data_IF_277791384814
#
_entry.id   IF_277791384814
#
_cell.length_a   1.000
_cell.length_b   1.000
_cell.length_c   1.000
_cell.angle_alpha   90.00
_cell.angle_beta   90.00
_cell.angle_gamma   90.00
#
_symmetry.space_group_name_H-M   'P 1'
#
loop_
_entity.id
_entity.type
_entity.pdbx_description
1 polymer ?
#
# COMPACT_ATOMS: atom_id res chain seq x y z
N UNK A 1 11.82 -18.02 -21.49
CA UNK A 1 11.76 -17.70 -20.20
C UNK A 1 10.79 -16.11 -19.77
N UNK A 2 10.16 -15.67 -19.36
CA UNK A 2 9.71 -14.82 -18.89
C UNK A 2 10.98 -14.10 -17.91
N UNK A 3 10.97 -12.89 -18.22
CA UNK A 3 11.77 -12.20 -16.55
C UNK A 3 10.53 -11.65 -15.62
N UNK A 4 11.23 -11.91 -14.41
CA UNK A 4 10.10 -11.52 -13.45
C UNK A 4 9.76 -9.69 -13.83
N UNK A 5 8.81 -9.14 -13.57
CA UNK A 5 8.71 -7.63 -13.61
C UNK A 5 9.06 -6.83 -12.20
N UNK A 6 10.05 -5.89 -12.25
CA UNK A 6 10.59 -5.25 -11.09
C UNK A 6 10.12 -3.97 -11.19
N UNK A 7 9.15 -3.43 -10.79
CA UNK A 7 8.61 -2.64 -10.52
C UNK A 7 8.58 -1.73 -9.31
N UNK A 8 8.26 -0.22 -9.28
CA UNK A 8 8.32 0.13 -8.27
C UNK A 8 6.79 1.28 -8.07
N UNK A 9 5.99 1.02 -6.82
CA UNK A 9 5.10 1.55 -7.46
C UNK A 9 4.75 2.46 -5.67
N UNK A 10 4.04 3.67 -5.42
CA UNK A 10 4.18 4.18 -4.31
C UNK A 10 2.45 4.42 -4.01
N UNK A 11 1.52 4.15 -4.83
CA UNK A 11 -0.60 3.68 -4.55
C UNK A 11 -0.41 2.10 -4.79
N UNK A 12 -1.55 2.10 -4.44
CA UNK A 12 -2.26 1.00 -4.76
C UNK A 12 -3.95 1.13 -4.37
N UNK A 13 -4.38 0.43 -5.14
CA UNK A 13 -6.36 0.08 -5.00
C UNK A 13 -6.25 -1.61 -4.71
N UNK A 14 -7.26 -1.44 -3.93
CA UNK A 14 -7.74 -2.84 -3.83
C UNK A 14 -9.12 -3.07 -3.97
N UNK A 15 -9.65 -4.23 -4.84
CA UNK A 15 -10.93 -4.16 -4.81
C UNK A 15 -11.44 -5.92 -4.83
N UNK A 16 -12.04 -6.01 -3.68
CA UNK A 16 -12.48 -7.32 -3.05
C UNK A 16 -13.85 -7.62 -3.60
N UNK A 17 -13.62 -8.87 -4.07
CA UNK A 17 -15.35 -9.37 -4.69
C UNK A 17 -15.31 -11.22 -3.99
N UNK A 18 -16.62 -11.47 -4.46
CA UNK A 18 -16.80 -12.68 -3.69
C UNK A 18 -15.75 -13.59 -4.65
N UNK A 19 -15.67 -13.36 -5.89
CA UNK A 19 -14.30 -14.31 -6.40
C UNK A 19 -13.08 -14.16 -5.94
N UNK A 20 -12.81 -13.48 -5.26
CA UNK A 20 -11.45 -12.59 -5.32
C UNK A 20 -10.80 -11.24 -4.94
N UNK A 21 -9.47 -11.13 -4.74
CA UNK A 21 -9.33 -9.61 -5.22
C UNK A 21 -8.10 -9.37 -6.31
N UNK A 22 -8.07 -7.98 -6.60
CA UNK A 22 -7.41 -7.53 -7.48
C UNK A 22 -6.66 -6.19 -6.43
N UNK A 23 -5.56 -6.23 -6.29
CA UNK A 23 -4.75 -5.14 -6.48
C UNK A 23 -3.94 -4.63 -7.59
N UNK A 24 -3.85 -3.39 -8.01
CA UNK A 24 -3.43 -2.48 -8.57
C UNK A 24 -2.96 -1.44 -8.17
N UNK A 25 -1.37 -1.74 -8.49
CA UNK A 25 -0.33 -0.87 -7.71
C UNK A 25 -0.12 0.39 -8.77
N UNK A 26 0.50 1.07 -8.38
CA UNK A 26 0.54 2.27 -9.03
C UNK A 26 2.06 3.26 -9.34
N UNK A 27 1.80 4.33 -10.07
CA UNK A 27 2.89 5.33 -9.11
C UNK A 27 2.75 6.67 -9.76
N UNK A 28 2.63 7.75 -8.89
CA UNK A 28 2.39 8.92 -9.26
C UNK A 28 3.39 9.20 -10.38
N UNK A 29 2.75 10.45 -11.33
CA UNK A 29 3.57 11.12 -12.01
C UNK A 29 4.34 12.32 -11.49
N UNK A 30 5.28 12.68 -12.09
CA UNK A 30 6.17 14.15 -11.68
C UNK A 30 5.63 15.12 -11.81
N UNK A 31 4.67 15.28 -12.88
CA UNK A 31 4.33 16.79 -12.65
C UNK A 31 2.52 16.66 -12.92
N UNK A 32 1.87 17.39 -13.05
CA UNK A 32 0.62 17.69 -13.29
C UNK A 32 0.24 17.80 -14.49
N UNK A 33 -0.50 17.62 -15.45
CA UNK A 33 -0.80 17.76 -16.78
C UNK A 33 -1.43 19.58 -17.10
N UNK A 34 -2.04 19.71 -15.63
CA UNK A 34 -2.40 21.14 -16.15
C UNK A 34 -2.25 22.02 -14.64
N UNK A 35 -2.39 23.39 -14.70
CA UNK A 35 -2.18 23.46 -13.38
C UNK A 35 -3.70 23.76 -12.64
N UNK A 36 -3.45 22.89 -11.20
CA UNK A 36 -4.39 22.57 -10.25
C UNK A 36 -4.99 21.34 -10.82
N UNK A 37 -4.83 20.43 -11.24
CA UNK A 37 -4.72 18.90 -11.60
C UNK A 37 -4.19 18.32 -10.61
N UNK A 38 -4.84 17.08 -10.52
CA UNK A 38 -3.55 15.97 -9.73
C UNK A 38 -2.45 15.56 -10.91
N UNK A 39 -1.52 15.05 -10.20
CA UNK A 39 -0.34 14.78 -11.10
C UNK A 39 -1.23 13.35 -11.47
N UNK A 40 -0.36 12.84 -12.67
CA UNK A 40 -1.27 11.64 -13.60
C UNK A 40 -0.71 10.34 -12.57
N UNK A 41 -1.60 9.68 -12.33
CA UNK A 41 -1.37 7.81 -12.06
C UNK A 41 -1.04 7.25 -13.36
N UNK A 42 -0.11 5.99 -12.66
CA UNK A 42 -0.11 5.00 -14.34
C UNK A 42 0.25 3.94 -13.00
N UNK A 43 -0.28 2.98 -13.78
CA UNK A 43 -0.87 1.64 -13.40
C UNK A 43 0.74 0.89 -13.84
N UNK A 44 1.35 0.02 -12.85
CA UNK A 44 2.29 -0.43 -13.20
C UNK A 44 2.45 -2.28 -13.00
N UNK A 45 1.02 -2.57 -12.24
CA UNK A 45 1.07 -3.87 -11.70
C UNK A 45 -0.57 -4.50 -10.98
N UNK A 46 -0.83 -5.43 -11.94
CA UNK A 46 -2.55 -5.81 -11.53
C UNK A 46 -1.94 -7.14 -10.86
N UNK A 47 -2.02 -7.82 -9.97
CA UNK A 47 -2.30 -8.82 -9.51
C UNK A 47 -3.86 -9.37 -8.68
N UNK A 48 -3.86 -10.71 -9.52
CA UNK A 48 -4.91 -11.23 -8.72
C UNK A 48 -4.62 -12.24 -7.66
N UNK A 49 -5.55 -12.40 -6.64
CA UNK A 49 -5.61 -12.98 -5.38
C UNK A 49 -6.92 -13.53 -4.85
N UNK A 50 -6.68 -15.03 -4.11
CA UNK A 50 -7.78 -15.53 -3.87
C UNK A 50 -7.71 -14.54 -2.33
N UNK A 51 -9.13 -13.97 -1.90
CA UNK A 51 -9.19 -13.29 -0.56
C UNK A 51 -8.46 -14.11 0.53
N UNK A 52 -8.10 -15.29 0.44
CA UNK A 52 -7.70 -16.64 1.71
C UNK A 52 -6.12 -15.89 1.81
N UNK A 53 -5.37 -15.97 0.54
CA UNK A 53 -4.26 -15.58 0.29
C UNK A 53 -3.95 -13.86 0.59
N UNK A 54 -4.80 -12.82 0.33
CA UNK A 54 -4.60 -11.49 0.66
C UNK A 54 -5.18 -11.37 2.44
N UNK A 55 -5.78 -12.32 2.66
CA UNK A 55 -5.73 -12.57 4.42
C UNK A 55 -4.17 -13.07 5.01
N UNK A 56 -3.92 -13.88 4.31
CA UNK A 56 -2.56 -14.63 4.88
C UNK A 56 -1.23 -13.59 5.10
N UNK A 57 -1.62 -12.78 3.34
CA UNK A 57 -0.74 -11.73 3.37
C UNK A 57 -0.50 -10.79 4.21
N UNK A 58 -1.32 -10.11 4.76
CA UNK A 58 -2.08 -9.24 5.60
C UNK A 58 -0.92 -9.55 7.24
N UNK A 59 -1.12 -10.91 7.33
CA UNK A 59 -1.00 -11.24 8.52
C UNK A 59 0.35 -11.37 8.66
N UNK A 60 1.25 -12.00 7.93
CA UNK A 60 2.42 -11.92 7.41
C UNK A 60 3.26 -10.61 7.54
N UNK A 61 2.70 -9.68 6.33
CA UNK A 61 3.41 -8.49 6.96
C UNK A 61 3.57 -7.56 7.64
N UNK A 62 2.35 -7.54 8.43
CA UNK A 62 2.03 -6.98 9.55
C UNK A 62 3.30 -7.93 10.77
N UNK A 63 3.27 -8.84 10.59
CA UNK A 63 4.24 -9.54 11.88
C UNK A 63 5.38 -9.50 11.11
N UNK A 64 5.55 -9.47 9.87
CA UNK A 64 7.71 -8.67 9.34
C UNK A 64 7.49 -7.52 9.64
N UNK A 65 6.84 -6.70 10.01
CA UNK A 65 6.92 -5.15 9.62
C UNK A 65 6.99 -4.67 11.44
N UNK A 66 6.38 -5.25 12.12
CA UNK A 66 6.77 -5.47 13.17
C UNK A 66 7.98 -5.93 14.30
N UNK A 67 8.33 -6.47 13.70
CA UNK A 67 9.35 -7.67 14.24
C UNK A 67 10.46 -6.70 13.65
N UNK A 68 10.37 -5.88 12.33
CA UNK A 68 11.71 -5.09 11.59
C UNK A 68 11.95 -3.69 12.58
N UNK A 69 10.86 -3.39 12.67
CA UNK A 69 10.83 -2.27 13.79
C UNK A 69 11.49 -2.76 15.41
N UNK A 70 10.92 -3.75 15.56
CA UNK A 70 11.61 -4.25 16.93
C UNK A 70 12.96 -4.54 16.83
N UNK A 71 13.56 -4.89 15.81
CA UNK A 71 15.00 -5.40 16.22
C UNK A 71 15.71 -3.95 15.52
N UNK A 72 15.01 -3.08 15.03
CA UNK A 72 16.01 -2.05 14.52
C UNK A 72 15.72 -0.96 15.67
N UNK A 73 15.08 -0.80 16.47
CA UNK A 73 14.45 0.00 17.57
C UNK A 73 13.76 1.44 16.91
N UNK A 74 12.83 1.09 15.71
CA UNK A 74 12.67 2.74 15.35
C UNK A 74 11.14 1.77 15.33
N UNK A 75 9.82 3.19 15.06
CA UNK A 75 8.81 2.95 14.71
C UNK A 75 8.30 3.72 12.89
N UNK A 76 8.06 2.79 11.98
CA UNK A 76 7.41 4.09 11.26
C UNK A 76 6.42 4.63 10.92
N UNK A 77 6.50 5.45 10.76
CA UNK A 77 5.20 6.42 10.99
C UNK A 77 5.13 7.14 9.36
N UNK A 78 3.71 7.69 9.22
CA UNK A 78 3.27 8.81 7.76
C UNK A 78 3.38 9.93 8.03
N UNK A 79 3.78 10.64 7.18
CA UNK A 79 3.65 12.41 7.31
C UNK A 79 1.85 12.64 7.43
N UNK A 80 1.71 13.94 8.08
CA UNK A 80 0.46 14.17 8.39
C UNK A 80 -0.28 14.06 7.25
N UNK A 81 0.17 14.53 5.81
CA UNK A 81 -0.05 15.31 5.11
C UNK A 81 -1.24 13.49 4.49
N UNK A 82 0.23 12.85 4.50
CA UNK A 82 -0.13 11.16 3.92
C UNK A 82 -1.47 10.86 4.78
N UNK A 83 -1.22 10.95 6.30
CA UNK A 83 -2.66 10.42 6.95
C UNK A 83 -3.82 11.12 6.14
N UNK A 84 -3.76 12.22 5.76
CA UNK A 84 -4.40 12.98 5.78
C UNK A 84 -5.55 13.12 3.81
N UNK A 85 -4.48 12.31 3.21
CA UNK A 85 -4.52 12.21 1.83
C UNK A 85 -4.96 10.83 1.80
N UNK A 86 -4.94 9.29 2.72
CA UNK A 86 -5.31 8.02 2.66
C UNK A 86 -6.30 8.04 3.24
N UNK A 87 -7.25 9.11 4.09
CA UNK A 87 -8.07 9.35 4.78
C UNK A 87 -7.97 8.11 6.34
N UNK A 88 -6.52 8.43 6.61
CA UNK A 88 -6.61 7.23 7.74
C UNK A 88 -6.20 8.51 9.22
N UNK A 89 -7.55 7.82 10.04
CA UNK A 89 -6.82 8.61 11.54
C UNK A 89 -5.96 8.01 11.98
N UNK A 90 -5.17 8.62 12.45
CA UNK A 90 -4.08 8.93 13.60
C UNK A 90 -4.23 7.75 14.49
N UNK A 91 -5.29 7.95 15.36
CA UNK A 91 -5.29 6.90 16.33
C UNK A 91 -6.11 5.91 16.02
N UNK A 92 -6.29 5.63 14.96
CA UNK A 92 -6.74 4.38 14.20
C UNK A 92 -5.29 3.26 13.79
N UNK A 93 -4.22 4.10 12.88
CA UNK A 93 -3.39 3.96 12.57
C UNK A 93 -2.21 3.09 14.21
N UNK A 94 -2.55 3.93 15.24
CA UNK A 94 -1.75 3.84 16.97
C UNK A 94 -2.33 2.41 17.54
N UNK A 95 -3.42 2.23 17.43
CA UNK A 95 -4.27 0.91 17.55
C UNK A 95 -3.82 -0.39 17.03
N UNK A 96 -3.72 0.11 15.60
CA UNK A 96 -2.88 -0.91 14.64
C UNK A 96 -1.74 -1.47 15.17
N UNK A 97 -1.09 -0.56 15.24
CA UNK A 97 0.43 -0.94 15.10
C UNK A 97 0.90 -0.89 16.06
N UNK A 98 0.73 -0.60 17.56
CA UNK A 98 0.63 -0.58 18.93
C UNK A 98 -0.25 -0.71 19.86
N UNK A 99 -0.65 -2.11 19.64
CA UNK A 99 -2.41 -2.17 20.31
C UNK A 99 -1.58 -2.42 22.19
#
# INVERSE_FOLDING_TARGET
MSETPDVYADQFQLNLGPLGCTLNFQVSGANPVAPGSPPPVERVATIRLSLQHLKAMAFILHKQIAGYESQAQLSTSLPVDVFRALQIRQEDWEAFWHP
#
